data_IF_786105895181
#
_entry.id   IF_786105895181
#
_cell.length_a   1.000
_cell.length_b   1.000
_cell.length_c   1.000
_cell.angle_alpha   90.00
_cell.angle_beta   90.00
_cell.angle_gamma   90.00
#
_symmetry.space_group_name_H-M   'P 1'
#
loop_
_entity.id
_entity.type
_entity.pdbx_description
1 polymer ?
#
# COMPACT_ATOMS: atom_id res chain seq x y z
N UNK A 1 -14.73 21.55 1.61
CA UNK A 1 -14.57 20.27 1.91
C UNK A 1 -13.37 19.54 0.89
N UNK A 2 -12.60 18.39 1.40
CA UNK A 2 -11.52 17.33 0.78
C UNK A 2 -12.67 16.17 0.43
N UNK A 3 -12.06 15.72 -0.59
CA UNK A 3 -12.84 14.80 -0.98
C UNK A 3 -11.76 13.36 -0.07
N UNK A 4 -10.50 13.47 -0.29
CA UNK A 4 -9.91 12.43 -0.30
C UNK A 4 -9.80 11.45 -1.53
N UNK A 5 -10.08 9.99 -1.11
CA UNK A 5 -10.24 9.73 -2.16
C UNK A 5 -11.59 8.99 -2.51
N UNK A 6 -12.28 9.39 -2.98
CA UNK A 6 -13.40 9.30 -3.98
C UNK A 6 -14.17 7.62 -3.38
N UNK A 7 -13.11 7.18 -4.21
CA UNK A 7 -13.80 5.58 -4.41
C UNK A 7 -14.24 5.34 -5.35
N UNK A 8 -13.71 4.15 -6.05
CA UNK A 8 -14.80 3.29 -7.11
C UNK A 8 -16.09 2.99 -6.40
N UNK A 9 -17.12 2.76 -7.18
CA UNK A 9 -18.10 2.34 -6.96
C UNK A 9 -18.39 0.65 -7.37
N UNK A 10 -19.24 -0.04 -6.18
CA UNK A 10 -19.41 -1.76 -6.66
C UNK A 10 -18.13 -2.22 -5.66
N UNK A 11 -17.28 -1.96 -4.86
CA UNK A 11 -16.04 -2.58 -4.49
C UNK A 11 -16.79 -3.41 -3.51
N UNK A 12 -16.29 -4.52 -3.18
CA UNK A 12 -16.48 -5.68 -2.01
C UNK A 12 -16.58 -4.92 -0.72
N UNK A 13 -17.07 -5.20 0.11
CA UNK A 13 -17.11 -4.45 1.75
C UNK A 13 -17.83 -3.45 1.72
N UNK A 14 -17.09 -2.54 1.76
CA UNK A 14 -17.84 -0.71 1.99
C UNK A 14 -18.60 -0.67 0.62
N UNK A 15 -19.85 0.38 1.29
CA UNK A 15 -20.90 1.11 0.57
C UNK A 15 -19.82 1.76 -0.62
N UNK A 16 -20.63 2.21 -1.69
CA UNK A 16 -20.13 3.34 -2.91
C UNK A 16 -20.05 4.83 -1.72
N UNK A 17 -19.33 5.45 -2.49
CA UNK A 17 -19.13 6.87 -2.32
C UNK A 17 -20.11 7.83 -1.96
N UNK A 18 -21.02 8.11 -0.74
CA UNK A 18 -21.62 8.69 -0.82
C UNK A 18 -21.92 10.11 -1.46
N UNK A 19 -22.83 11.07 -1.34
CA UNK A 19 -23.17 12.03 -2.44
C UNK A 19 -23.23 13.05 -1.32
N UNK A 20 -22.55 13.78 -1.66
CA UNK A 20 -22.40 15.50 -0.68
C UNK A 20 -23.65 16.44 -1.94
N UNK A 21 -24.44 17.25 -1.09
CA UNK A 21 -25.18 18.00 -1.35
C UNK A 21 -24.62 19.46 -1.42
N UNK A 22 -23.96 19.69 -1.33
CA UNK A 22 -23.45 21.25 -0.87
C UNK A 22 -21.80 21.34 -0.38
N UNK A 23 -21.43 22.00 -1.49
CA UNK A 23 -19.96 22.60 -0.42
C UNK A 23 -19.65 24.01 -1.52
N UNK A 24 -19.22 24.67 -0.39
CA UNK A 24 -18.55 25.93 -1.47
C UNK A 24 -16.87 25.57 -1.61
N UNK A 25 -16.33 25.47 -1.55
CA UNK A 25 -15.02 24.78 -1.88
C UNK A 25 -14.52 23.26 -2.18
N UNK A 26 -14.03 22.69 -3.00
CA UNK A 26 -14.21 21.18 -3.06
C UNK A 26 -12.30 21.36 -3.50
N UNK A 27 -12.26 20.41 -2.35
CA UNK A 27 -10.41 19.87 -3.17
C UNK A 27 -11.04 18.38 -3.65
N UNK A 28 -10.67 17.98 -4.99
CA UNK A 28 -10.94 16.36 -5.14
C UNK A 28 -9.61 15.94 -5.83
N UNK A 29 -10.05 14.63 -5.43
CA UNK A 29 -8.77 13.78 -6.54
C UNK A 29 -8.77 13.82 -7.76
N UNK A 30 -7.69 13.06 -8.38
CA UNK A 30 -7.56 13.02 -10.04
C UNK A 30 -6.72 11.77 -10.37
N UNK A 31 -6.88 11.00 -9.52
CA UNK A 31 -5.51 9.76 -9.89
C UNK A 31 -6.00 9.09 -11.04
N UNK A 32 -7.27 8.94 -11.81
CA UNK A 32 -8.06 8.71 -12.94
C UNK A 32 -8.37 9.54 -13.62
N UNK A 33 -8.31 11.15 -13.31
CA UNK A 33 -9.09 12.02 -13.57
C UNK A 33 -8.84 12.30 -15.45
N UNK A 34 -7.62 11.54 -16.14
CA UNK A 34 -7.92 11.29 -17.76
C UNK A 34 -8.39 9.92 -18.19
N UNK A 35 -8.89 9.23 -17.72
CA UNK A 35 -9.11 7.76 -17.76
C UNK A 35 -10.43 7.32 -17.17
N UNK A 36 -10.68 6.19 -18.23
CA UNK A 36 -11.62 4.89 -17.76
C UNK A 36 -11.60 3.35 -17.32
N UNK A 37 -11.50 3.34 -16.48
CA UNK A 37 -11.60 1.82 -15.74
C UNK A 37 -12.09 0.76 -17.09
N UNK A 38 -12.02 -0.34 -17.34
CA UNK A 38 -12.39 -1.47 -18.09
C UNK A 38 -14.10 -1.08 -17.86
N UNK A 39 -15.26 -1.37 -18.74
CA UNK A 39 -16.52 -1.67 -18.79
C UNK A 39 -16.96 -2.68 -17.92
N UNK A 40 -16.65 -3.68 -18.24
CA UNK A 40 -16.98 -4.88 -17.52
C UNK A 40 -15.64 -5.27 -16.12
N UNK A 41 -16.03 -5.31 -14.83
CA UNK A 41 -14.83 -6.14 -13.94
C UNK A 41 -14.74 -7.45 -14.56
N UNK A 42 -13.25 -7.86 -14.75
CA UNK A 42 -13.06 -9.01 -14.90
C UNK A 42 -13.22 -10.08 -13.61
N UNK A 43 -13.54 -11.30 -13.47
CA UNK A 43 -13.60 -12.24 -12.53
C UNK A 43 -12.48 -12.22 -11.09
N UNK A 44 -12.94 -11.42 -10.73
CA UNK A 44 -11.46 -10.88 -9.77
C UNK A 44 -11.28 -12.19 -8.76
N UNK A 45 -12.44 -13.21 -8.35
CA UNK A 45 -12.87 -14.29 -7.74
C UNK A 45 -11.92 -15.30 -8.30
N UNK A 46 -12.25 -15.56 -9.58
CA UNK A 46 -11.95 -16.68 -10.39
C UNK A 46 -10.44 -16.73 -11.10
N UNK A 47 -9.83 -15.43 -11.05
CA UNK A 47 -8.40 -14.85 -11.49
C UNK A 47 -7.75 -15.38 -10.73
N UNK A 48 -7.79 -14.69 -8.99
CA UNK A 48 -7.32 -14.84 -7.90
C UNK A 48 -7.21 -16.07 -7.34
N UNK A 49 -8.72 -17.50 -7.45
CA UNK A 49 -8.42 -18.66 -7.53
C UNK A 49 -7.34 -19.60 -8.75
N UNK A 50 -7.38 -18.95 -9.84
CA UNK A 50 -6.16 -19.68 -10.55
C UNK A 50 -4.99 -18.78 -10.69
N UNK A 51 -4.42 -17.82 -9.97
CA UNK A 51 -3.33 -17.69 -9.43
C UNK A 51 -2.44 -18.29 -8.20
N UNK A 52 -3.98 -18.27 -7.14
CA UNK A 52 -3.58 -19.22 -6.07
C UNK A 52 -3.21 -20.67 -6.33
N UNK A 53 -4.87 -21.35 -7.34
CA UNK A 53 -4.07 -22.57 -7.62
C UNK A 53 -2.50 -23.04 -8.45
N UNK A 54 -2.01 -22.31 -9.66
CA UNK A 54 -0.97 -22.14 -10.09
C UNK A 54 0.20 -22.24 -9.32
N UNK A 55 0.56 -21.32 -7.90
CA UNK A 55 1.46 -20.87 -7.14
C UNK A 55 1.19 -22.67 -6.35
N UNK A 56 0.00 -23.02 -5.45
CA UNK A 56 -0.15 -23.89 -4.95
C UNK A 56 0.28 -25.44 -5.59
N UNK A 57 0.16 -25.68 -7.00
CA UNK A 57 0.50 -26.80 -7.89
C UNK A 57 1.54 -26.95 -8.27
N UNK A 58 2.38 -25.76 -8.16
CA UNK A 58 4.05 -26.07 -8.63
C UNK A 58 4.85 -26.14 -7.36
N UNK A 59 3.69 -26.26 -6.01
CA UNK A 59 4.62 -26.06 -4.76
C UNK A 59 5.79 -25.06 -4.65
N UNK A 60 4.99 -23.59 -4.94
CA UNK A 60 5.18 -22.34 -4.64
C UNK A 60 4.34 -21.40 -3.81
N UNK A 61 4.74 -20.46 -3.86
CA UNK A 61 3.87 -19.12 -2.65
C UNK A 61 3.00 -18.47 -3.76
N UNK A 62 1.99 -18.14 -3.62
CA UNK A 62 1.58 -16.40 -4.28
C UNK A 62 1.55 -15.85 -3.12
N UNK A 63 2.41 -14.73 -3.65
CA UNK A 63 2.99 -13.57 -2.78
C UNK A 63 1.84 -12.27 -3.03
N UNK A 64 1.49 -11.51 -2.32
CA UNK A 64 0.60 -10.26 -2.92
C UNK A 64 0.65 -9.13 -2.21
N UNK A 65 1.54 -8.04 -2.80
CA UNK A 65 1.94 -6.79 -2.10
C UNK A 65 0.53 -5.86 -2.38
N UNK A 66 0.47 -6.30 -1.23
CA UNK A 66 -1.28 -5.22 -0.84
C UNK A 66 -0.90 -4.02 -0.27
N UNK A 67 -1.67 -2.66 -0.53
CA UNK A 67 -1.74 -1.84 1.10
C UNK A 67 -2.55 -2.51 2.56
N UNK A 68 -1.71 -1.90 3.61
CA UNK A 68 -2.60 -2.14 4.77
C UNK A 68 -3.92 -1.85 4.71
N UNK A 69 -4.40 -1.03 4.59
CA UNK A 69 -6.21 -0.52 4.63
C UNK A 69 -6.32 -0.74 3.27
N UNK A 70 -7.95 -1.37 3.61
CA UNK A 70 -8.82 -1.64 2.09
C UNK A 70 -8.45 -2.95 1.26
N UNK A 71 -7.13 -2.71 0.36
CA UNK A 71 -6.87 -3.83 -0.40
C UNK A 71 -6.77 -4.97 -0.12
N UNK A 72 -5.95 -4.98 1.71
CA UNK A 72 -5.57 -6.70 1.91
C UNK A 72 -7.08 -6.87 2.49
N UNK A 73 -8.10 -6.51 3.30
CA UNK A 73 -9.07 -6.89 3.31
C UNK A 73 -10.12 -7.17 2.42
N UNK A 74 -10.34 -6.71 0.97
CA UNK A 74 -10.88 -6.89 0.09
C UNK A 74 -10.21 -8.28 -0.54
N UNK A 75 -8.96 -8.34 -0.29
CA UNK A 75 -8.33 -9.82 -0.58
C UNK A 75 -8.65 -10.77 0.12
N UNK A 76 -8.51 -10.82 1.19
CA UNK A 76 -9.46 -11.67 2.44
C UNK A 76 -10.81 -12.46 2.26
N UNK A 77 -11.29 -10.65 1.87
CA UNK A 77 -12.56 -11.37 1.00
C UNK A 77 -12.82 -12.22 0.39
N UNK A 78 -12.21 -12.04 -0.59
CA UNK A 78 -11.80 -12.81 -2.32
C UNK A 78 -11.76 -14.13 -1.72
N UNK A 79 -10.54 -14.54 -0.61
CA UNK A 79 -10.08 -15.72 -0.66
C UNK A 79 -10.75 -16.32 0.34
N UNK A 80 -11.84 -16.01 1.28
CA UNK A 80 -12.70 -16.34 2.11
C UNK A 80 -14.13 -16.82 1.07
N UNK A 81 -14.27 -16.32 0.17
CA UNK A 81 -15.20 -16.74 -1.37
C UNK A 81 -14.93 -17.81 -1.83
N UNK A 82 -13.57 -17.59 -2.04
CA UNK A 82 -12.85 -18.62 -3.00
C UNK A 82 -12.48 -20.42 -2.20
N UNK A 83 -12.51 -19.90 -0.98
CA UNK A 83 -12.36 -20.92 0.11
C UNK A 83 -14.02 -21.85 0.33
N UNK A 84 -14.76 -20.94 0.47
CA UNK A 84 -16.04 -21.31 0.95
C UNK A 84 -16.79 -22.48 -0.67
N UNK A 85 -16.45 -21.68 -1.78
CA UNK A 85 -16.77 -22.56 -3.06
C UNK A 85 -15.52 -23.18 -3.30
N UNK A 86 -15.12 -23.55 -2.92
CA UNK A 86 -14.01 -24.49 -2.96
C UNK A 86 -13.12 -24.63 -4.65
N UNK A 87 -13.09 -23.17 -4.95
CA UNK A 87 -12.15 -22.97 -6.34
C UNK A 87 -10.79 -23.50 -6.74
N UNK A 88 -10.42 -23.27 -5.39
CA UNK A 88 -8.82 -24.28 -5.51
C UNK A 88 -9.09 -25.46 -5.14
N UNK A 89 -8.49 -26.40 -5.93
CA UNK A 89 -8.90 -27.82 -5.68
C UNK A 89 -7.55 -28.57 -5.49
N UNK A 90 -8.03 -29.99 -4.91
CA UNK A 90 -6.03 -30.40 -4.31
C UNK A 90 -5.88 -30.09 -2.74
N UNK A 91 -5.95 -28.90 -2.77
CA UNK A 91 -5.37 -27.55 -1.87
C UNK A 91 -6.70 -27.11 -0.85
N UNK A 92 -7.14 -27.83 -0.02
CA UNK A 92 -8.37 -27.54 0.80
C UNK A 92 -8.02 -26.54 1.93
N UNK A 93 -7.01 -27.11 2.54
CA UNK A 93 -6.56 -26.45 3.98
C UNK A 93 -5.41 -25.20 3.59
N UNK A 94 -4.88 -24.90 1.89
CA UNK A 94 -3.94 -24.13 1.92
C UNK A 94 -4.32 -22.54 3.18
N UNK A 95 -2.39 -22.55 3.83
CA UNK A 95 -2.82 -21.41 5.00
C UNK A 95 -2.32 -19.85 4.51
N UNK A 96 -3.38 -19.20 4.29
CA UNK A 96 -2.98 -17.44 4.06
C UNK A 96 -2.54 -16.85 5.35
N UNK A 97 -1.30 -16.07 4.99
CA UNK A 97 -1.17 -15.43 5.96
C UNK A 97 -1.04 -13.60 5.60
N UNK A 98 -1.54 -13.22 6.69
CA UNK A 98 -1.25 -11.19 6.32
C UNK A 98 -0.15 -11.05 7.20
N UNK A 99 0.72 -10.57 6.69
CA UNK A 99 2.48 -10.47 7.38
C UNK A 99 2.65 -8.58 7.53
N UNK A 100 2.03 -8.24 7.97
CA UNK A 100 1.65 -6.90 8.13
C UNK A 100 1.20 -6.06 9.61
N UNK A 101 2.24 -5.49 10.72
CA UNK A 101 1.08 -5.45 11.90
C UNK A 101 0.41 -4.33 11.64
N UNK A 102 0.65 -3.03 10.56
CA UNK A 102 -0.69 -2.29 10.51
C UNK A 102 -1.61 -3.13 9.57
N UNK A 103 -1.47 -4.34 8.65
CA UNK A 103 -2.58 -4.97 7.83
C UNK A 103 -3.45 -5.60 8.91
N UNK A 104 -2.88 -6.37 10.01
CA UNK A 104 -3.54 -6.84 11.06
C UNK A 104 -4.29 -6.07 11.82
N UNK A 105 -3.44 -4.65 12.34
CA UNK A 105 -5.07 -3.71 13.08
C UNK A 105 -6.13 -3.54 12.09
N UNK A 106 -5.72 -2.99 11.38
CA UNK A 106 -6.64 -2.61 10.29
C UNK A 106 -7.72 -3.84 9.75
N UNK A 107 -7.45 -4.93 9.74
CA UNK A 107 -8.05 -5.92 10.13
C UNK A 107 -8.95 -5.81 11.07
N UNK A 108 -8.50 -5.96 11.93
CA UNK A 108 -9.05 -6.00 13.41
C UNK A 108 -10.21 -4.84 13.99
N UNK A 109 -10.03 -3.36 12.77
CA UNK A 109 -10.82 -2.25 12.77
C UNK A 109 -11.89 -2.65 12.28
N UNK A 110 -11.64 -3.35 11.34
CA UNK A 110 -13.06 -3.33 10.18
C UNK A 110 -13.81 -4.88 10.44
N UNK A 111 -13.18 -5.94 11.38
CA UNK A 111 -14.05 -6.41 12.04
C UNK A 111 -14.90 -5.51 13.16
N UNK A 112 -14.61 -4.53 13.56
CA UNK A 112 -15.40 -4.06 14.48
C UNK A 112 -16.22 -2.70 13.82
N UNK A 113 -15.92 -2.59 12.62
CA UNK A 113 -17.08 -1.41 12.40
C UNK A 113 -18.51 -1.87 12.50
N UNK A 114 -19.26 -0.50 12.28
CA UNK A 114 -20.92 -0.93 12.17
C UNK A 114 -21.32 -1.45 10.98
N UNK A 115 -22.13 -2.41 11.26
CA UNK A 115 -23.02 -3.57 9.71
C UNK A 115 -22.88 -2.46 8.30
N UNK A 116 -23.45 -0.99 9.10
CA UNK A 116 -24.06 0.10 7.90
C UNK A 116 -22.99 0.61 7.39
N UNK A 117 -21.80 0.26 7.67
CA UNK A 117 -20.44 1.05 7.33
C UNK A 117 -20.62 -0.29 5.58
N UNK A 118 -21.19 -1.30 5.25
CA UNK A 118 -20.85 -2.32 4.85
C UNK A 118 -22.04 -2.08 3.49
N UNK A 119 -21.27 -3.24 2.53
CA UNK A 119 -22.37 -2.91 0.99
C UNK A 119 -23.28 -4.20 1.80
N UNK A 120 -24.67 -4.01 0.84
CA UNK A 120 -25.34 -5.37 1.09
C UNK A 120 -25.17 -6.16 0.67
N UNK A 121 -24.25 -7.20 0.33
CA UNK A 121 -23.64 -8.15 0.20
C UNK A 121 -22.92 -8.62 1.64
N UNK A 122 -22.19 -7.98 1.97
CA UNK A 122 -21.40 -8.03 3.22
C UNK A 122 -22.42 -7.95 4.77
N UNK A 123 -22.98 -7.37 4.67
CA UNK A 123 -24.62 -7.33 5.53
C UNK A 123 -25.46 -8.31 5.38
N UNK A 124 -25.29 -8.72 4.02
CA UNK A 124 -26.58 -10.16 4.27
C UNK A 124 -25.53 -11.36 4.53
N UNK A 125 -24.23 -11.72 4.60
CA UNK A 125 -23.20 -12.69 4.70
C UNK A 125 -22.91 -12.36 6.55
N UNK A 126 -23.20 -10.93 7.12
CA UNK A 126 -23.06 -10.69 8.71
C UNK A 126 -24.29 -11.19 9.61
N UNK A 127 -25.05 -11.08 8.46
CA UNK A 127 -26.54 -11.28 9.28
C UNK A 127 -26.65 -13.25 8.97
N UNK A 128 -25.85 -13.94 8.41
CA UNK A 128 -25.79 -14.86 8.57
C UNK A 128 -24.99 -15.79 9.87
N UNK A 129 -23.97 -14.43 10.24
CA UNK A 129 -23.37 -15.21 11.65
C UNK A 129 -21.92 -15.67 10.85
N UNK A 130 -21.66 -15.32 9.42
CA UNK A 130 -20.60 -15.17 8.56
C UNK A 130 -19.78 -14.02 9.17
N UNK A 131 -18.41 -14.43 9.31
CA UNK A 131 -17.59 -13.04 9.31
C UNK A 131 -17.12 -13.76 7.83
N UNK A 132 -17.34 -11.44 6.97
CA UNK A 132 -16.67 -11.66 5.96
C UNK A 132 -15.27 -11.35 5.24
N UNK A 133 -14.74 -11.51 6.07
CA UNK A 133 -12.85 -11.52 5.60
C UNK A 133 -12.25 -12.26 6.77
N UNK A 134 -12.63 -13.31 8.07
CA UNK A 134 -12.13 -14.41 8.63
C UNK A 134 -12.54 -15.79 7.61
N UNK A 135 -11.71 -16.52 7.72
CA UNK A 135 -11.90 -17.94 6.78
C UNK A 135 -10.64 -19.27 8.04
N UNK A 136 -10.80 -20.50 7.93
CA UNK A 136 -10.11 -21.29 8.38
C UNK A 136 -9.30 -21.08 7.50
N UNK A 137 -7.43 -21.32 8.15
CA UNK A 137 -6.31 -21.19 7.69
C UNK A 137 -5.53 -19.41 7.46
N UNK A 138 -6.53 -18.73 7.93
CA UNK A 138 -6.23 -17.33 8.06
C UNK A 138 -4.78 -17.28 9.13
N UNK A 139 -3.94 -16.99 8.76
CA UNK A 139 -3.12 -16.49 10.05
C UNK A 139 -2.50 -15.05 10.31
N UNK A 140 -2.41 -14.70 11.22
CA UNK A 140 -2.14 -13.17 11.36
C UNK A 140 -0.75 -12.78 11.95
N UNK A 141 0.19 -12.44 11.41
CA UNK A 141 1.58 -12.64 11.85
C UNK A 141 1.81 -10.60 11.94
N UNK A 142 2.92 -10.53 13.68
CA UNK A 142 2.40 -9.41 13.92
C UNK A 142 4.10 -9.67 14.24
N UNK A 143 4.55 -10.42 15.28
CA UNK A 143 5.91 -10.42 15.19
C UNK A 143 7.00 -10.29 14.28
N UNK A 144 8.72 -9.93 14.39
CA UNK A 144 9.36 -10.26 13.79
C UNK A 144 9.55 -11.79 13.08
N UNK A 145 9.60 -12.33 14.32
CA UNK A 145 9.76 -13.89 14.13
C UNK A 145 8.65 -14.83 13.50
N UNK A 146 7.63 -14.19 13.79
CA UNK A 146 6.65 -14.99 13.14
C UNK A 146 6.80 -14.96 11.84
N UNK A 147 7.09 -13.68 11.23
CA UNK A 147 7.75 -13.11 10.19
C UNK A 147 8.61 -13.84 9.11
N UNK A 148 9.76 -14.66 9.79
CA UNK A 148 10.79 -15.41 9.69
C UNK A 148 10.61 -16.49 9.38
N UNK A 149 9.37 -17.02 10.08
CA UNK A 149 9.19 -18.62 10.20
C UNK A 149 8.38 -18.54 8.58
N UNK A 150 7.72 -17.63 8.29
CA UNK A 150 6.66 -17.84 7.23
C UNK A 150 7.67 -17.70 5.94
N UNK A 151 8.63 -17.12 5.59
CA UNK A 151 9.75 -17.30 4.79
C UNK A 151 10.87 -19.10 4.52
N UNK A 152 10.72 -19.11 5.98
CA UNK A 152 11.67 -20.73 6.46
C UNK A 152 10.53 -22.07 6.17
N UNK A 153 9.39 -21.62 6.00
CA UNK A 153 8.15 -22.77 6.40
C UNK A 153 8.14 -23.40 4.73
N UNK A 154 8.41 -24.48 4.14
CA UNK A 154 8.18 -25.09 3.00
C UNK A 154 7.06 -25.09 2.54
N UNK A 155 6.10 -25.62 3.13
CA UNK A 155 4.50 -25.55 2.83
C UNK A 155 4.46 -24.85 2.00
N UNK A 156 3.61 -24.51 0.47
CA UNK A 156 3.03 -23.50 -0.46
C UNK A 156 1.60 -22.81 0.31
N UNK A 157 1.89 -21.46 0.19
CA UNK A 157 0.86 -20.72 0.79
C UNK A 157 0.40 -19.20 0.59
N UNK A 158 -0.40 -18.46 0.57
CA UNK A 158 -0.87 -17.58 -0.14
C UNK A 158 -0.13 -16.48 1.07
N UNK A 159 0.67 -15.68 0.55
CA UNK A 159 1.05 -14.33 1.46
C UNK A 159 0.94 -12.73 1.16
N UNK A 160 -0.69 -12.18 1.91
CA UNK A 160 -0.21 -10.80 2.03
C UNK A 160 0.56 -10.03 3.05
N UNK A 161 1.33 -8.96 2.05
CA UNK A 161 2.13 -8.06 3.22
C UNK A 161 1.93 -7.03 2.56
N UNK A 162 2.07 -5.48 3.21
CA UNK A 162 2.38 -3.89 2.72
C UNK A 162 3.82 -4.23 2.88
N UNK A 163 4.44 -3.00 2.27
CA UNK A 163 3.29 -2.17 1.65
C UNK A 163 3.25 -2.41 -0.41
N UNK A 164 2.01 -2.09 -1.01
CA UNK A 164 1.44 -2.45 -1.82
C UNK A 164 2.27 -2.31 -2.98
N UNK A 165 3.46 -0.90 -3.37
CA UNK A 165 4.14 -0.78 -4.49
C UNK A 165 5.84 -1.70 -4.26
N UNK A 166 5.87 -2.50 -2.67
CA UNK A 166 7.53 -3.39 -3.11
C UNK A 166 8.48 -2.28 -2.15
N UNK A 167 8.07 -1.07 -2.17
CA UNK A 167 8.86 0.21 -1.33
C UNK A 167 9.50 -0.38 -0.48
N UNK A 168 8.60 -0.54 0.64
CA UNK A 168 9.13 -1.07 2.54
C UNK A 168 8.33 -1.89 2.69
N UNK A 169 8.77 -2.87 4.26
CA UNK A 169 8.02 -3.30 4.82
C UNK A 169 8.03 -4.76 4.72
N UNK A 170 7.38 -6.06 5.01
CA UNK A 170 7.97 -6.78 4.98
C UNK A 170 7.99 -7.30 3.72
N UNK A 171 6.92 -6.98 3.05
CA UNK A 171 6.99 -7.60 1.67
C UNK A 171 8.48 -7.52 0.86
N UNK A 172 9.04 -6.61 1.18
CA UNK A 172 10.76 -7.01 0.24
C UNK A 172 11.36 -8.22 0.99
N UNK A 173 11.08 -8.64 1.97
CA UNK A 173 11.78 -9.78 2.46
C UNK A 173 10.68 -11.09 1.70
N UNK A 174 9.62 -11.16 2.15
CA UNK A 174 9.32 -12.12 0.96
C UNK A 174 8.94 -11.86 -0.49
N UNK A 175 9.55 -10.50 -1.05
CA UNK A 175 10.08 -11.03 -2.61
C UNK A 175 11.68 -11.62 -2.52
N UNK A 176 12.22 -10.83 -1.18
CA UNK A 176 13.70 -11.96 -1.70
C UNK A 176 13.96 -13.27 -1.66
N UNK A 177 12.65 -14.03 -0.63
CA UNK A 177 12.85 -15.32 -0.73
C UNK A 177 12.04 -15.71 -1.79
N UNK A 178 11.45 -15.35 -2.50
CA UNK A 178 10.23 -15.55 -3.35
C UNK A 178 10.77 -15.49 -5.17
N UNK A 179 11.38 -14.45 -5.52
CA UNK A 179 11.68 -13.85 -6.79
C UNK A 179 12.09 -14.47 -7.59
N UNK A 180 13.13 -15.17 -6.89
CA UNK A 180 14.08 -16.04 -7.45
C UNK A 180 13.74 -17.75 -7.89
N UNK A 181 12.28 -18.28 -7.22
CA UNK A 181 11.67 -19.21 -7.01
C UNK A 181 10.72 -19.38 -8.52
N UNK A 182 11.06 -19.91 -9.71
CA UNK A 182 10.09 -20.39 -10.82
C UNK A 182 8.74 -21.01 -10.17
N UNK A 183 8.58 -21.75 -9.43
CA UNK A 183 7.49 -22.07 -8.44
C UNK A 183 6.61 -21.39 -7.88
N UNK A 184 7.16 -19.65 -7.52
CA UNK A 184 6.36 -18.80 -6.22
C UNK A 184 5.54 -17.73 -7.74
N UNK A 185 4.65 -16.83 -7.33
CA UNK A 185 3.80 -16.15 -8.22
C UNK A 185 3.99 -15.16 -7.75
N UNK A 186 4.36 -14.02 -7.63
CA UNK A 186 4.25 -12.80 -7.21
C UNK A 186 2.87 -11.83 -8.03
N UNK A 187 1.99 -11.57 -6.92
CA UNK A 187 0.15 -11.11 -7.33
C UNK A 187 0.27 -9.47 -7.37
N UNK A 188 0.59 -8.68 -8.35
CA UNK A 188 0.04 -7.63 -7.86
C UNK A 188 -1.91 -6.99 -8.36
N UNK A 189 -1.86 -6.33 -6.87
CA UNK A 189 -3.48 -5.86 -7.07
C UNK A 189 -4.05 -4.67 -7.32
N UNK A 190 -2.83 -3.85 -7.24
CA UNK A 190 -3.30 -2.25 -7.59
C UNK A 190 -2.22 -1.42 -8.32
N UNK A 191 -2.20 -0.47 -8.66
CA UNK A 191 -1.40 0.29 -9.50
C UNK A 191 -0.07 0.62 -8.87
N UNK A 192 0.92 0.63 -9.66
CA UNK A 192 2.11 0.33 -9.27
C UNK A 192 2.83 1.86 -10.05
N UNK A 193 3.28 2.86 -9.37
CA UNK A 193 4.01 4.38 -9.42
C UNK A 193 5.14 3.50 -10.31
N UNK A 194 5.34 4.70 -11.56
CA UNK A 194 6.51 4.64 -12.44
C UNK A 194 8.02 4.56 -11.13
N UNK A 195 8.70 3.83 -11.28
CA UNK A 195 10.22 3.76 -10.31
C UNK A 195 10.12 3.01 -9.75
N UNK A 196 9.06 3.34 -8.92
CA UNK A 196 9.00 1.59 -8.03
C UNK A 196 9.48 0.26 -7.56
N UNK A 197 9.86 -0.34 -7.01
CA UNK A 197 10.29 -1.70 -6.90
C UNK A 197 9.17 -2.67 -7.74
N UNK A 198 7.73 -2.45 -7.48
CA UNK A 198 6.78 -3.48 -7.94
C UNK A 198 6.68 -2.65 -9.36
N UNK A 199 6.84 -1.68 -9.69
CA UNK A 199 6.75 -0.92 -11.32
C UNK A 199 7.86 -1.73 -12.45
N UNK A 200 8.80 -1.51 -11.55
CA UNK A 200 9.61 -2.60 -12.20
C UNK A 200 9.90 -3.70 -12.60
N UNK A 201 8.78 -4.76 -11.43
CA UNK A 201 8.58 -6.36 -11.69
C UNK A 201 7.64 -6.15 -12.60
N UNK A 202 6.90 -5.41 -12.67
CA UNK A 202 5.29 -5.63 -13.58
C UNK A 202 5.89 -5.07 -15.24
N UNK A 203 6.89 -4.16 -15.29
CA UNK A 203 7.54 -4.11 -16.82
C UNK A 203 8.80 -5.33 -16.73
N UNK A 204 9.07 -6.46 -16.47
CA UNK A 204 9.44 -7.31 -16.74
C UNK A 204 11.17 -7.63 -16.25
N UNK A 205 11.84 -6.92 -15.19
CA UNK A 205 12.57 -6.52 -14.68
C UNK A 205 13.31 -8.08 -14.33
N UNK A 206 14.65 -8.82 -15.04
CA UNK A 206 15.04 -10.12 -15.03
C UNK A 206 16.02 -9.69 -13.40
N UNK A 207 16.60 -8.98 -12.99
CA UNK A 207 16.80 -8.62 -11.18
C UNK A 207 16.52 -7.86 -11.01
N UNK A 208 16.50 -7.50 -9.84
CA UNK A 208 16.28 -6.46 -8.46
C UNK A 208 17.01 -6.22 -7.74
N UNK A 209 17.34 -5.24 -6.89
CA UNK A 209 18.10 -5.05 -6.06
C UNK A 209 17.39 -5.07 -4.42
N UNK A 210 17.59 -5.55 -3.69
CA UNK A 210 16.63 -5.69 -2.41
C UNK A 210 17.85 -6.10 -1.29
N UNK A 211 18.09 -5.31 -0.26
CA UNK A 211 18.63 -5.33 1.23
C UNK A 211 20.39 -5.23 0.21
N UNK A 212 20.58 -4.42 -0.43
CA UNK A 212 21.82 -4.69 -0.95
C UNK A 212 22.50 -6.01 -1.93
N UNK A 213 21.66 -7.26 -2.28
CA UNK A 213 21.73 -7.76 -2.52
C UNK A 213 21.05 -7.83 -4.26
N UNK A 214 21.18 -8.34 -5.37
CA UNK A 214 20.87 -8.56 -6.68
C UNK A 214 20.11 -9.78 -6.61
N UNK A 215 18.91 -10.04 -6.38
CA UNK A 215 17.75 -11.18 -6.74
C UNK A 215 17.31 -11.14 -7.89
N UNK A 216 17.33 -12.17 -8.43
CA UNK A 216 16.58 -12.89 -10.28
C UNK A 216 15.62 -13.22 -9.51
N UNK A 217 14.51 -12.55 -10.85
CA UNK A 217 12.99 -12.24 -10.83
C UNK A 217 12.77 -13.68 -11.79
N UNK A 218 13.00 -15.16 -11.76
CA UNK A 218 12.17 -16.15 -12.17
C UNK A 218 10.75 -16.94 -11.67
N UNK A 219 10.20 -16.02 -10.53
CA UNK A 219 8.89 -16.24 -10.27
C UNK A 219 8.19 -15.71 -11.76
N UNK A 220 6.61 -16.24 -11.68
CA UNK A 220 5.54 -15.30 -12.41
C UNK A 220 5.04 -14.14 -11.78
N UNK A 221 4.75 -13.07 -12.50
CA UNK A 221 4.65 -11.86 -11.97
C UNK A 221 3.27 -11.81 -12.73
N UNK A 222 2.32 -11.81 -12.70
CA UNK A 222 1.05 -11.39 -12.43
C UNK A 222 0.03 -10.01 -11.61
N UNK A 223 -0.79 -9.96 -12.66
CA UNK A 223 -1.56 -8.95 -11.88
C UNK A 223 -3.09 -9.14 -12.46
N UNK A 224 -3.85 -8.99 -11.43
CA UNK A 224 -5.59 -9.06 -10.77
C UNK A 224 -6.40 -7.79 -11.49
N UNK A 225 -7.35 -7.82 -12.60
CA UNK A 225 -7.35 -6.67 -13.14
C UNK A 225 -8.78 -6.19 -12.40
N UNK A 226 -9.29 -5.16 -12.65
CA UNK A 226 -10.80 -4.65 -12.32
C UNK A 226 -10.70 -4.58 -10.35
N UNK A 227 -9.35 -4.01 -9.88
CA UNK A 227 -9.38 -3.84 -8.54
C UNK A 227 -9.00 -2.67 -7.72
N UNK A 228 -9.44 -1.39 -8.92
CA UNK A 228 -8.73 -0.25 -8.61
C UNK A 228 -9.38 0.34 -7.24
N UNK A 229 -9.12 0.91 -6.59
CA UNK A 229 -10.35 1.46 -5.14
C UNK A 229 -10.14 2.94 -5.41
N UNK A 230 -9.69 3.51 -6.22
CA UNK A 230 -9.78 5.02 -6.69
C UNK A 230 -11.01 4.73 -8.09
N UNK A 231 -12.05 5.85 -7.64
CA UNK A 231 -12.87 6.51 -8.89
C UNK A 231 -11.99 6.54 -10.58
N UNK A 232 -12.37 5.61 -12.00
CA UNK A 232 -12.12 6.95 -13.15
C UNK A 232 -12.82 8.15 -13.11
N UNK A 233 -12.64 9.01 -14.07
CA UNK A 233 -12.83 10.25 -14.56
C UNK A 233 -14.65 9.64 -14.63
N UNK A 234 -15.33 9.06 -15.22
CA UNK A 234 -16.39 9.00 -15.34
C UNK A 234 -17.46 9.03 -14.03
N UNK A 235 -16.53 8.08 -12.81
CA UNK A 235 -17.02 7.88 -11.66
C UNK A 235 -16.60 9.11 -10.99
N UNK A 236 -15.63 10.18 -10.99
CA UNK A 236 -15.65 11.42 -10.48
C UNK A 236 -16.54 12.34 -10.88
N UNK A 237 -16.72 12.39 -11.95
CA UNK A 237 -17.92 13.26 -12.65
C UNK A 237 -19.69 12.98 -12.16
N UNK A 238 -19.82 11.87 -12.42
CA UNK A 238 -21.00 11.15 -11.27
C UNK A 238 -21.30 11.37 -10.27
N UNK A 239 -20.22 11.24 -9.44
CA UNK A 239 -20.00 11.68 -7.75
C UNK A 239 -20.19 13.28 -7.80
N UNK A 240 -19.18 14.01 -8.94
CA UNK A 240 -19.76 15.76 -8.65
C UNK A 240 -21.06 16.39 -9.26
N UNK A 241 -21.92 15.76 -9.85
CA UNK A 241 -23.16 15.54 -10.57
C UNK A 241 -24.30 15.64 -9.31
N UNK A 242 -23.58 14.84 -7.91
CA UNK A 242 -24.65 14.88 -6.83
C UNK A 242 -24.57 16.34 -5.78
N UNK A 243 -23.75 17.02 -6.25
CA UNK A 243 -24.26 18.38 -5.61
C UNK A 243 -25.23 19.38 -5.88
N UNK A 244 -25.94 19.70 -5.64
CA UNK A 244 -27.33 20.67 -5.89
C UNK A 244 -26.57 21.68 -6.64
N UNK A 245 -25.61 22.29 -6.10
CA UNK A 245 -24.72 23.42 -6.96
C UNK A 245 -23.96 23.41 -6.79
N UNK A 246 -23.03 23.74 -7.90
CA UNK A 246 -21.82 23.49 -8.25
C UNK A 246 -20.52 24.61 -7.43
N UNK A 247 -20.04 23.90 -6.53
CA UNK A 247 -19.03 24.63 -6.14
C UNK A 247 -18.48 25.72 -6.89
N UNK A 248 -18.50 26.99 -5.69
CA UNK A 248 -17.64 28.18 -6.16
C UNK A 248 -16.25 27.95 -6.39
N UNK A 249 -15.27 27.06 -6.08
CA UNK A 249 -14.16 26.46 -6.80
C UNK A 249 -13.90 25.08 -6.90
N UNK A 250 -13.55 24.10 -7.86
CA UNK A 250 -12.83 22.89 -7.22
C UNK A 250 -11.49 23.42 -7.64
N UNK A 251 -10.24 22.51 -6.85
CA UNK A 251 -9.62 22.62 -6.65
C UNK A 251 -8.87 20.54 -6.91
N UNK A 252 -8.39 20.84 -8.28
CA UNK A 252 -7.81 19.16 -8.26
C UNK A 252 -6.84 18.99 -8.12
N UNK A 253 -6.22 17.73 -7.52
CA UNK A 253 -5.56 17.09 -6.99
C UNK A 253 -5.35 16.03 -6.68
N UNK A 254 -4.01 15.15 -6.53
CA UNK A 254 -3.77 13.88 -5.96
C UNK A 254 -4.38 12.94 -7.51
N UNK A 255 -3.48 13.38 -7.92
CA UNK A 255 -3.50 12.69 -9.37
C UNK A 255 -1.70 12.89 -9.96
N UNK A 256 -1.32 12.39 -11.30
CA UNK A 256 -0.03 12.50 -11.28
C UNK A 256 -0.44 13.93 -12.34
N UNK A 257 0.75 15.02 -13.10
CA UNK A 257 0.56 16.13 -13.49
C UNK A 257 -0.59 16.21 -14.55
N UNK A 258 -0.40 15.28 -15.58
CA UNK A 258 -1.52 14.80 -16.58
C UNK A 258 -2.69 14.72 -16.33
N UNK A 259 -3.15 14.05 -15.02
CA UNK A 259 -4.20 13.67 -15.01
C UNK A 259 -5.18 14.90 -14.30
N UNK A 260 -4.04 15.38 -13.13
CA UNK A 260 -4.41 16.70 -12.31
C UNK A 260 -5.22 17.52 -13.89
N UNK A 261 -4.02 18.26 -14.91
CA UNK A 261 -4.17 18.87 -15.90
C UNK A 261 -5.78 18.59 -16.86
N UNK A 262 -5.77 17.42 -16.90
CA UNK A 262 -7.06 17.04 -18.04
C UNK A 262 -8.71 16.92 -17.19
N UNK A 263 -8.59 16.67 -15.71
CA UNK A 263 -9.38 16.44 -15.12
C UNK A 263 -10.03 17.66 -14.97
N UNK A 264 -8.73 18.98 -14.56
CA UNK A 264 -9.34 20.25 -14.22
C UNK A 264 -9.60 20.83 -15.89
N UNK A 265 -9.26 20.35 -17.15
CA UNK A 265 -9.64 21.00 -18.17
C UNK A 265 -11.25 20.50 -18.78
N UNK A 266 -11.44 19.52 -18.06
CA UNK A 266 -13.21 18.66 -18.29
C UNK A 266 -14.08 19.28 -17.59
N UNK A 267 -13.78 19.70 -16.21
CA UNK A 267 -14.30 20.28 -15.54
C UNK A 267 -14.75 21.99 -15.85
N UNK A 268 -13.75 22.33 -16.52
CA UNK A 268 -13.52 23.72 -16.95
C UNK A 268 -14.71 24.07 -18.08
N UNK A 269 -14.67 22.67 -18.72
CA UNK A 269 -15.69 22.80 -20.03
C UNK A 269 -16.90 22.14 -19.45
N UNK A 270 -16.98 21.70 -18.72
CA UNK A 270 -18.84 21.50 -18.00
C UNK A 270 -19.44 23.06 -17.14
N UNK A 271 -18.14 23.86 -16.97
CA UNK A 271 -18.48 25.25 -16.61
C UNK A 271 -18.64 25.17 -14.96
N UNK A 272 -17.54 24.58 -14.47
CA UNK A 272 -16.62 24.67 -13.48
C UNK A 272 -15.90 25.60 -13.14
N UNK A 273 -15.86 26.47 -12.30
CA UNK A 273 -15.11 27.00 -11.84
C UNK A 273 -13.76 25.95 -11.26
N UNK A 274 -12.47 25.62 -12.11
CA UNK A 274 -11.72 24.83 -11.46
C UNK A 274 -9.92 25.03 -11.84
N UNK A 275 -9.33 24.74 -10.96
CA UNK A 275 -8.22 24.27 -10.87
C UNK A 275 -7.20 23.64 -10.47
N UNK A 276 -5.98 23.42 -11.09
CA UNK A 276 -4.69 22.43 -10.79
C UNK A 276 -4.04 22.83 -10.21
N UNK A 277 -3.74 23.37 -8.45
CA UNK A 277 -2.48 23.94 -8.54
C UNK A 277 -1.09 23.38 -8.32
N UNK A 278 -0.49 23.88 -8.09
CA UNK A 278 1.01 23.49 -7.69
C UNK A 278 0.99 23.94 -5.91
N UNK A 279 2.25 22.81 -5.67
CA UNK A 279 2.59 23.08 -4.31
C UNK A 279 3.33 24.73 -3.98
N UNK A 280 3.19 25.65 -3.13
CA UNK A 280 2.87 26.99 -2.32
C UNK A 280 2.22 27.95 -3.19
N UNK A 281 0.88 27.18 -4.19
CA UNK A 281 -0.02 28.47 -4.49
C UNK A 281 -1.00 28.16 -3.59
N UNK A 282 -1.39 29.64 -3.50
CA UNK A 282 -2.02 29.84 -2.20
C UNK A 282 -3.67 30.59 -2.73
N UNK A 283 -4.95 30.51 -2.06
CA UNK A 283 -6.04 31.29 -2.20
C UNK A 283 -6.87 31.39 -1.49
N UNK A 284 -6.69 33.17 -1.42
CA UNK A 284 -8.08 33.66 -0.02
C UNK A 284 -9.33 33.02 -0.38
N UNK A 285 -10.10 31.87 0.84
CA UNK A 285 -10.94 31.77 -0.05
C UNK A 285 -12.33 32.59 0.79
N UNK A 286 -11.74 33.51 1.28
CA UNK A 286 -13.16 34.37 1.87
C UNK A 286 -13.18 34.95 0.35
N UNK A 287 -12.67 35.65 -0.48
CA UNK A 287 -12.85 36.26 -1.76
C UNK A 287 -12.43 35.70 -2.89
N UNK A 288 -12.31 34.31 -2.71
CA UNK A 288 -11.85 33.28 -4.24
C UNK A 288 -11.07 33.93 -5.30
N UNK A 289 -10.00 34.53 -4.39
CA UNK A 289 -8.75 35.05 -5.22
C UNK A 289 -7.58 34.15 -5.23
N UNK A 290 -7.14 34.34 -5.88
CA UNK A 290 -5.34 33.63 -6.08
C UNK A 290 -4.67 34.66 -5.66
N UNK A 291 -3.73 34.25 -4.48
CA UNK A 291 -3.03 35.21 -3.92
C UNK A 291 -1.45 35.03 -4.07
N UNK A 292 -0.91 34.22 -4.42
CA UNK A 292 0.26 33.59 -4.93
C UNK A 292 0.10 32.08 -5.75
N UNK A 293 1.09 32.50 -6.98
CA UNK A 293 0.83 31.60 -8.14
C UNK A 293 2.21 30.77 -7.82
N UNK A 294 2.26 29.72 -7.81
CA UNK A 294 3.23 28.93 -8.09
C UNK A 294 3.52 27.91 -9.34
N UNK A 295 4.70 28.08 -9.86
CA UNK A 295 5.31 27.36 -10.90
C UNK A 295 5.21 25.84 -10.67
N UNK A 296 4.54 24.22 -11.41
CA UNK A 296 5.21 23.65 -11.24
C UNK A 296 6.58 22.85 -11.31
N UNK A 297 7.46 22.99 -10.61
CA UNK A 297 8.65 22.07 -10.43
C UNK A 297 9.43 20.85 -10.43
N UNK A 298 9.19 20.48 -11.74
CA UNK A 298 9.73 18.48 -11.62
C UNK A 298 10.36 18.19 -9.87
N UNK A 299 10.11 17.36 -9.76
CA UNK A 299 10.57 17.07 -8.32
C UNK A 299 11.93 15.90 -8.83
N UNK A 300 13.25 16.15 -8.90
CA UNK A 300 14.11 15.05 -9.38
C UNK A 300 14.45 13.73 -7.86
N UNK A 301 13.21 13.08 -8.16
CA UNK A 301 13.55 11.71 -7.31
C UNK A 301 14.65 11.25 -6.80
N UNK A 302 14.98 10.89 -7.70
CA UNK A 302 16.91 10.89 -7.16
C UNK A 302 17.71 11.67 -6.36
N UNK A 303 17.66 12.96 -6.33
CA UNK A 303 17.99 14.06 -5.37
C UNK A 303 17.31 14.16 -4.21
N UNK A 304 16.42 13.78 -4.23
CA UNK A 304 15.22 13.66 -3.20
C UNK A 304 15.61 12.54 -1.84
N UNK A 305 16.39 11.37 -2.99
CA UNK A 305 16.40 10.17 -2.06
C UNK A 305 17.93 10.47 -1.42
N UNK A 306 18.54 11.30 -1.57
CA UNK A 306 20.08 11.44 -1.40
C UNK A 306 20.25 12.16 0.22
N UNK A 307 19.28 12.31 0.83
CA UNK A 307 18.73 13.11 1.92
C UNK A 307 17.90 13.84 2.12
N UNK A 308 17.00 12.83 3.04
CA UNK A 308 15.68 13.88 3.64
C UNK A 308 16.86 14.71 5.24
N UNK A 309 16.69 15.76 5.35
CA UNK A 309 16.91 16.11 6.39
C UNK A 309 16.98 15.47 7.64
N UNK A 310 16.05 14.72 7.89
CA UNK A 310 15.42 13.49 8.72
C UNK A 310 16.98 12.33 8.94
N UNK A 311 17.23 11.55 7.76
CA UNK A 311 18.38 11.11 7.79
C UNK A 311 19.36 11.09 8.06
N UNK A 312 19.83 12.82 7.77
CA UNK A 312 21.29 13.23 7.68
C UNK A 312 21.53 13.46 9.38
N UNK A 313 19.82 14.25 9.96
CA UNK A 313 19.83 14.36 11.03
C UNK A 313 20.27 12.92 12.24
N UNK A 314 19.69 11.89 12.27
CA UNK A 314 19.64 10.71 12.59
C UNK A 314 21.21 10.22 12.15
N UNK A 315 21.76 10.70 11.19
CA UNK A 315 23.18 9.85 11.34
C UNK A 315 23.66 10.80 11.77
N UNK A 316 23.69 12.57 12.06
CA UNK A 316 24.52 13.31 12.64
C UNK A 316 24.40 13.17 14.49
N UNK A 317 23.27 12.54 14.70
CA UNK A 317 22.76 11.95 15.98
C UNK A 317 23.43 10.57 16.59
N UNK A 318 23.66 9.56 15.35
CA UNK A 318 24.14 8.48 15.72
C UNK A 318 25.68 8.99 16.27
N UNK A 319 26.52 9.93 14.75
CA UNK A 319 28.11 10.30 15.31
C UNK A 319 27.78 10.84 16.81
N UNK A 320 27.11 11.98 17.40
CA UNK A 320 27.25 12.45 18.10
C UNK A 320 27.40 11.38 19.79
N UNK A 321 26.03 10.24 19.62
CA UNK A 321 25.97 9.47 20.56
C UNK A 321 27.73 8.31 20.55
N UNK A 322 28.17 8.48 19.09
CA UNK A 322 29.19 7.41 19.21
C UNK A 322 30.71 8.29 20.15
N UNK A 323 30.92 9.58 19.88
CA UNK A 323 31.72 10.25 20.29
C UNK A 323 31.35 10.61 21.74
N UNK A 324 30.27 11.03 22.12
CA UNK A 324 30.14 11.05 23.47
C UNK A 324 30.27 9.64 24.24
N UNK A 325 30.22 8.60 23.40
CA UNK A 325 30.42 7.24 24.37
C UNK A 325 31.78 7.34 24.01
N UNK A 326 32.81 7.69 23.12
CA UNK A 326 34.26 7.61 22.72
C UNK A 326 34.86 8.50 24.19
N UNK A 327 34.23 9.85 24.49
CA UNK A 327 34.23 10.66 25.51
C UNK A 327 34.40 9.71 27.06
N UNK A 328 33.03 9.50 26.81
CA UNK A 328 33.16 8.45 28.54
C UNK A 328 33.87 7.29 28.99
N UNK A 329 34.54 6.97 27.40
CA UNK A 329 35.33 5.51 28.00
C UNK A 329 37.19 6.33 28.25
N UNK A 330 36.86 7.11 27.66
CA UNK A 330 38.03 7.89 27.98
C UNK A 330 38.30 8.65 29.40
N UNK A 331 37.36 8.59 30.08
CA UNK A 331 37.04 9.27 31.54
C UNK A 331 37.25 8.29 32.33
N UNK A 332 37.01 6.91 31.99
CA UNK A 332 37.42 5.59 32.59
C UNK A 332 38.64 5.26 33.20
N UNK A 333 39.92 6.02 32.76
CA UNK A 333 41.06 5.42 32.65
C UNK A 333 41.23 5.68 34.35
N UNK A 334 41.66 4.28 35.00
CA UNK A 334 41.67 4.86 36.05
C UNK A 334 40.63 3.60 37.43
N UNK A 335 39.36 3.46 36.52
CA UNK A 335 38.24 2.93 37.29
C UNK A 335 38.52 1.35 37.38
N UNK A 336 37.57 1.05 38.27
CA UNK A 336 38.00 -0.82 38.44
C UNK A 336 37.74 -1.25 36.61
N UNK A 337 38.90 -2.31 36.97
CA UNK A 337 38.86 -3.54 36.12
C UNK A 337 37.38 -3.84 35.84
N UNK A 338 37.07 -4.24 36.70
CA UNK A 338 35.45 -5.12 36.91
C UNK A 338 34.61 -4.49 35.83
N UNK A 339 34.37 -3.23 35.86
CA UNK A 339 33.55 -1.89 35.33
C UNK A 339 33.82 -2.01 34.17
N UNK A 340 35.44 -1.54 34.02
CA UNK A 340 35.77 -1.76 32.44
C UNK A 340 35.46 -2.75 31.50
N UNK A 341 35.65 -3.90 32.04
CA UNK A 341 35.07 -5.25 31.82
C UNK A 341 33.75 -5.42 31.10
N UNK A 342 33.06 -5.00 31.93
CA UNK A 342 31.63 -4.93 31.99
C UNK A 342 31.32 -3.71 30.82
N UNK A 343 31.47 -2.92 30.47
CA UNK A 343 31.51 -2.03 29.60
C UNK A 343 32.17 -1.98 28.48
N UNK A 344 33.56 -2.53 28.32
CA UNK A 344 33.79 -3.12 27.22
C UNK A 344 33.15 -4.14 26.53
N UNK A 345 32.44 -5.39 27.35
CA UNK A 345 31.61 -6.63 26.46
C UNK A 345 30.61 -5.53 26.05
N UNK A 346 29.63 -4.66 26.70
CA UNK A 346 28.64 -4.20 26.06
C UNK A 346 28.98 -3.35 24.62
N UNK A 347 29.83 -2.52 24.91
CA UNK A 347 30.70 -2.28 23.21
C UNK A 347 30.61 -3.36 22.11
N UNK A 348 31.53 -4.64 22.97
CA UNK A 348 31.81 -5.15 21.60
C UNK A 348 30.64 -6.18 21.14
N UNK A 349 29.40 -6.08 22.28
CA UNK A 349 28.55 -6.78 21.76
C UNK A 349 27.40 -5.70 20.62
N UNK A 350 27.84 -4.65 21.19
CA UNK A 350 27.11 -3.77 20.01
C UNK A 350 27.74 -3.80 18.91
N UNK A 351 29.22 -3.87 18.86
CA UNK A 351 29.82 -3.65 17.58
C UNK A 351 29.34 -4.75 16.78
N UNK A 352 29.60 -5.84 17.05
CA UNK A 352 29.41 -7.19 16.10
C UNK A 352 27.99 -7.24 15.94
N UNK A 353 26.61 -6.85 16.92
CA UNK A 353 25.39 -6.86 16.23
C UNK A 353 25.24 -6.51 15.14
N UNK A 354 25.96 -4.98 14.57
CA UNK A 354 25.76 -4.34 13.98
C UNK A 354 26.70 -4.39 12.61
N UNK A 355 28.07 -5.26 13.06
CA UNK A 355 28.78 -5.70 11.73
C UNK A 355 28.04 -6.52 10.84
N UNK A 356 27.47 -5.97 10.01
CA UNK A 356 27.14 -7.03 8.49
C UNK A 356 28.60 -7.03 7.38
#
# INVERSE_FOLDING_TARGET
MFSGDVGNVNQPLLRDPQPVAETEYLVIESTYGDRLHPKERGDVVGELAACIQRALDRGGNLVIPAFAVGRTQEMLYAIREIKQRGLVTGHDHFPVYVDSPLAVEATGIFLQCDPTDFDDETRAILKQGVNPIWFDGLKLSVSSDESKLINTDPQPKVILSASGMCEAGRIRHHLKHNLWRKESVILFVGYQAEGSLGWKLENGAKSVKLFGEDIAVNAEIAMLHGTSGHADKEGLLNWLAGFREKPKMVFVNHGDDGSCKAFCATLKSMGYHADAPYSGTEYDLITGKLTTYTEGVKIDRAAVFKGTQRAKQIYEDMVAAAEALLALVKTRRGNTNKDNAKLTGQIISLIEKWKK
#
